data_IF_206919184210
#
_entry.id   IF_206919184210
#
_cell.length_a   1.000
_cell.length_b   1.000
_cell.length_c   1.000
_cell.angle_alpha   90.00
_cell.angle_beta   90.00
_cell.angle_gamma   90.00
#
_symmetry.space_group_name_H-M   'P 1'
#
loop_
_entity.id
_entity.type
_entity.pdbx_description
1 polymer ?
#
# COMPACT_ATOMS: atom_id res chain seq x y z
N UNK A 1 -70.24 32.17 -51.16
CA UNK A 1 -69.90 31.53 -50.07
C UNK A 1 -68.77 30.54 -50.77
N UNK A 2 -67.64 31.20 -50.04
CA UNK A 2 -66.26 31.02 -50.70
C UNK A 2 -65.49 30.17 -49.07
N UNK A 3 -65.17 28.99 -48.98
CA UNK A 3 -64.50 28.44 -47.93
C UNK A 3 -63.11 28.54 -48.28
N UNK A 4 -62.64 28.94 -47.83
CA UNK A 4 -60.69 29.27 -47.61
C UNK A 4 -60.16 28.11 -46.85
N UNK A 5 -59.34 27.28 -47.37
CA UNK A 5 -58.75 26.29 -46.65
C UNK A 5 -57.03 26.80 -46.15
N UNK A 6 -56.91 26.39 -45.34
CA UNK A 6 -55.83 26.85 -44.58
C UNK A 6 -54.47 26.25 -44.64
N UNK A 7 -53.47 26.55 -45.26
CA UNK A 7 -52.20 25.89 -46.11
C UNK A 7 -51.62 25.71 -44.69
N UNK A 8 -51.33 24.08 -44.95
CA UNK A 8 -50.37 23.66 -44.00
C UNK A 8 -48.57 23.73 -44.10
N UNK A 9 -48.13 24.48 -43.24
CA UNK A 9 -46.52 24.61 -42.84
C UNK A 9 -46.15 23.19 -42.47
N UNK A 10 -45.02 22.61 -43.52
CA UNK A 10 -43.96 21.71 -43.31
C UNK A 10 -42.96 22.53 -42.33
N UNK A 11 -42.90 22.09 -41.32
CA UNK A 11 -41.78 22.05 -39.96
C UNK A 11 -40.38 21.01 -40.77
N UNK A 12 -39.06 21.57 -41.47
CA UNK A 12 -38.52 20.71 -41.35
C UNK A 12 -37.79 20.49 -39.93
N UNK A 13 -37.75 19.43 -39.62
CA UNK A 13 -37.01 19.25 -38.41
C UNK A 13 -35.39 18.92 -38.92
N UNK A 14 -34.58 19.62 -38.74
CA UNK A 14 -33.24 19.17 -38.93
C UNK A 14 -32.80 18.77 -37.88
N UNK A 15 -33.04 17.08 -37.88
CA UNK A 15 -32.06 16.55 -37.29
C UNK A 15 -30.31 16.29 -37.12
N UNK A 16 -30.02 17.17 -36.40
CA UNK A 16 -28.21 17.30 -35.91
C UNK A 16 -28.47 15.96 -35.20
N UNK A 17 -27.67 14.79 -36.37
CA UNK A 17 -26.98 13.68 -35.48
C UNK A 17 -25.91 13.95 -34.91
N UNK A 18 -25.62 14.09 -33.31
CA UNK A 18 -24.22 14.59 -32.53
C UNK A 18 -23.80 12.60 -32.91
N UNK A 19 -22.57 12.42 -33.58
CA UNK A 19 -22.09 11.30 -33.59
C UNK A 19 -20.92 11.67 -32.15
N UNK A 20 -21.47 11.37 -30.80
CA UNK A 20 -19.98 11.19 -29.82
C UNK A 20 -19.32 10.09 -30.48
N UNK A 21 -18.34 10.53 -30.97
CA UNK A 21 -17.13 9.46 -30.87
C UNK A 21 -16.46 9.35 -29.29
N UNK A 22 -17.17 8.45 -28.79
CA UNK A 22 -16.41 7.98 -27.71
C UNK A 22 -15.20 7.39 -27.54
N UNK A 23 -13.83 8.04 -28.09
CA UNK A 23 -12.70 7.38 -28.17
C UNK A 23 -12.45 6.52 -26.57
N UNK A 24 -13.04 5.21 -26.59
CA UNK A 24 -12.08 4.28 -25.66
C UNK A 24 -10.94 4.21 -26.15
N UNK A 25 -10.07 5.08 -24.74
CA UNK A 25 -8.81 4.37 -24.81
C UNK A 25 -8.58 3.18 -24.12
N UNK A 26 -8.43 2.21 -25.44
CA UNK A 26 -7.72 0.73 -24.80
C UNK A 26 -6.93 1.13 -24.99
N UNK A 27 -6.66 1.56 -23.52
CA UNK A 27 -5.01 0.99 -22.50
C UNK A 27 -4.47 -0.59 -22.40
N UNK A 28 -4.07 -0.68 -23.90
CA UNK A 28 -3.80 -2.05 -24.15
C UNK A 28 -2.31 -2.30 -23.10
N UNK A 29 -2.74 -2.34 -21.93
CA UNK A 29 -1.49 -3.02 -20.98
C UNK A 29 -0.70 -4.22 -22.17
N UNK A 30 0.59 -3.65 -22.10
CA UNK A 30 1.08 -4.75 -22.50
C UNK A 30 1.39 -6.05 -21.51
N UNK A 31 0.61 -6.51 -21.63
CA UNK A 31 1.46 -7.55 -20.36
C UNK A 31 2.91 -8.50 -21.35
N UNK A 32 3.91 -7.91 -20.93
CA UNK A 32 5.05 -8.41 -21.18
C UNK A 32 4.89 -9.44 -20.19
N UNK A 33 4.87 -10.78 -20.17
CA UNK A 33 5.13 -12.23 -19.79
C UNK A 33 6.40 -11.80 -19.49
N UNK A 34 7.05 -11.35 -18.70
CA UNK A 34 8.51 -11.75 -17.91
C UNK A 34 8.57 -13.51 -17.80
N UNK A 35 9.07 -13.98 -18.85
CA UNK A 35 9.44 -15.40 -18.22
C UNK A 35 9.42 -15.60 -16.66
N UNK A 36 10.03 -16.78 -16.28
CA UNK A 36 10.32 -16.93 -15.36
C UNK A 36 11.54 -16.64 -14.76
N UNK A 37 12.49 -15.37 -15.73
CA UNK A 37 13.72 -15.50 -15.42
C UNK A 37 13.67 -14.15 -14.28
N UNK A 38 14.45 -14.53 -13.02
CA UNK A 38 14.50 -13.31 -12.04
C UNK A 38 15.66 -11.96 -12.84
N UNK A 39 14.99 -11.17 -12.99
CA UNK A 39 15.68 -9.68 -13.19
C UNK A 39 16.75 -9.65 -12.59
N UNK A 40 17.96 -9.88 -13.00
CA UNK A 40 19.16 -9.34 -12.72
C UNK A 40 18.98 -8.15 -12.11
N UNK A 41 18.75 -7.37 -11.11
CA UNK A 41 19.11 -5.84 -10.88
C UNK A 41 20.27 -5.30 -9.97
N UNK A 42 21.17 -4.26 -11.11
CA UNK A 42 21.82 -3.63 -10.62
C UNK A 42 21.51 -2.09 -10.76
N UNK A 43 22.03 -1.54 -9.78
CA UNK A 43 21.56 -0.21 -9.20
C UNK A 43 22.71 0.78 -9.77
N UNK A 44 22.66 1.36 -11.72
CA UNK A 44 23.39 2.36 -11.89
C UNK A 44 23.70 3.51 -11.45
N UNK A 45 24.77 4.86 -11.58
CA UNK A 45 24.70 6.02 -11.00
C UNK A 45 23.77 6.84 -11.88
N UNK A 46 23.18 6.30 -12.82
CA UNK A 46 21.64 6.74 -13.78
C UNK A 46 20.52 6.79 -12.78
N UNK A 47 20.45 5.45 -11.79
CA UNK A 47 19.24 5.23 -11.19
C UNK A 47 19.41 6.33 -9.77
N UNK A 48 20.52 6.25 -9.03
CA UNK A 48 20.83 7.29 -8.21
C UNK A 48 20.16 8.56 -8.14
N UNK A 49 20.94 9.21 -9.52
CA UNK A 49 20.55 10.30 -10.27
C UNK A 49 18.92 10.61 -9.93
N UNK A 50 18.42 9.99 -10.58
CA UNK A 50 17.15 9.74 -11.39
C UNK A 50 16.32 10.17 -9.29
N UNK A 51 16.56 9.27 -8.69
CA UNK A 51 16.32 8.93 -7.19
C UNK A 51 16.49 9.88 -6.77
N UNK A 52 17.48 10.74 -6.47
CA UNK A 52 17.86 12.27 -5.84
C UNK A 52 16.98 13.23 -6.45
N UNK A 53 16.86 13.16 -7.82
CA UNK A 53 15.69 14.33 -8.19
C UNK A 53 14.41 13.74 -8.16
N UNK A 54 14.06 12.32 -8.04
CA UNK A 54 12.45 11.92 -7.59
C UNK A 54 11.75 12.80 -6.43
N UNK A 55 10.36 13.18 -7.02
CA UNK A 55 9.54 13.87 -5.38
C UNK A 55 8.85 12.70 -4.95
N UNK A 56 9.15 12.94 -3.35
CA UNK A 56 8.75 11.96 -2.65
C UNK A 56 7.19 12.49 -2.63
N UNK A 57 6.26 12.01 -3.21
CA UNK A 57 5.23 12.30 -2.89
C UNK A 57 4.42 12.02 -1.52
N UNK A 58 4.49 10.74 -1.07
CA UNK A 58 4.19 10.35 -0.07
C UNK A 58 5.00 9.34 0.90
N UNK A 59 4.82 8.76 2.19
CA UNK A 59 5.50 7.69 2.99
C UNK A 59 3.87 7.28 3.94
N UNK A 60 4.14 6.53 4.56
CA UNK A 60 3.01 5.80 5.67
C UNK A 60 3.48 5.13 6.66
N UNK A 61 3.96 4.47 7.29
CA UNK A 61 4.24 3.82 7.72
C UNK A 61 3.67 2.73 9.10
N UNK A 62 3.82 1.65 9.03
CA UNK A 62 2.49 0.99 10.07
C UNK A 62 4.12 0.71 11.49
N UNK A 63 3.44 1.34 12.15
CA UNK A 63 4.32 2.19 13.28
C UNK A 63 4.72 0.48 14.14
N UNK A 64 5.85 0.77 14.82
CA UNK A 64 6.44 -0.65 15.70
C UNK A 64 6.43 -0.18 17.26
N UNK A 65 5.32 -0.70 17.88
CA UNK A 65 5.27 -0.61 19.71
C UNK A 65 6.64 -0.40 20.39
N UNK A 66 7.22 0.73 20.42
CA UNK A 66 8.50 1.64 20.74
C UNK A 66 8.27 2.86 21.41
N UNK A 67 9.52 3.37 21.89
CA UNK A 67 9.28 4.62 21.86
C UNK A 67 9.24 5.50 21.03
N UNK A 68 10.11 5.09 20.35
CA UNK A 68 10.39 5.83 18.84
C UNK A 68 9.61 5.65 17.89
N UNK A 69 8.53 4.63 17.63
CA UNK A 69 7.50 4.62 17.11
C UNK A 69 6.23 5.20 17.34
N UNK A 70 5.96 5.65 18.60
CA UNK A 70 4.99 5.98 18.89
C UNK A 70 5.14 7.74 19.03
N UNK A 71 6.43 8.00 19.21
CA UNK A 71 6.99 9.38 18.70
C UNK A 71 7.07 9.96 17.70
N UNK A 72 7.25 8.85 16.77
CA UNK A 72 6.86 9.47 14.73
C UNK A 72 5.84 8.85 14.65
N UNK A 73 4.81 8.44 15.03
CA UNK A 73 3.62 8.67 14.81
C UNK A 73 2.66 9.72 15.18
N UNK A 74 3.46 10.22 16.69
CA UNK A 74 2.72 11.59 17.06
C UNK A 74 2.95 12.68 16.15
N UNK A 75 4.46 12.98 15.67
CA UNK A 75 4.38 13.57 14.67
C UNK A 75 3.87 13.56 13.49
N UNK A 76 3.70 12.78 12.69
CA UNK A 76 2.84 12.61 11.39
C UNK A 76 1.62 13.04 11.81
N UNK A 77 0.60 12.59 12.87
CA UNK A 77 -0.81 13.32 13.46
C UNK A 77 -0.50 14.74 13.62
N UNK A 78 0.58 15.21 14.22
CA UNK A 78 1.23 16.90 14.29
C UNK A 78 0.52 17.37 12.68
N UNK A 79 1.39 16.91 12.22
CA UNK A 79 2.04 17.40 10.64
C UNK A 79 0.60 16.96 9.61
N UNK A 80 -0.43 15.95 9.73
CA UNK A 80 -1.35 15.82 9.60
C UNK A 80 -2.62 17.16 9.84
N UNK A 81 -2.69 17.09 11.13
CA UNK A 81 -3.19 18.29 12.06
C UNK A 81 -3.38 19.54 11.28
N UNK A 82 -2.01 20.06 10.89
CA UNK A 82 -1.41 21.41 9.77
C UNK A 82 -2.37 21.66 9.19
N UNK A 83 -2.38 20.21 8.04
CA UNK A 83 -3.39 20.21 6.71
C UNK A 83 -4.42 20.35 6.48
N UNK A 84 -5.14 19.73 7.87
CA UNK A 84 -6.87 19.98 8.16
C UNK A 84 -6.85 20.85 8.90
N UNK A 85 -7.77 22.16 7.55
CA UNK A 85 -8.04 23.75 8.15
C UNK A 85 -9.31 23.48 9.32
N UNK A 86 -9.51 22.10 9.55
CA UNK A 86 -10.87 21.67 10.33
C UNK A 86 -10.52 21.95 11.95
N UNK A 87 -8.83 21.96 12.54
CA UNK A 87 -8.78 21.26 13.91
C UNK A 87 -8.81 22.66 13.76
N UNK A 88 -9.26 22.95 15.15
CA UNK A 88 -9.34 24.02 15.77
C UNK A 88 -10.05 23.28 17.19
N UNK A 89 -8.52 22.45 17.89
CA UNK A 89 -8.13 22.84 19.09
C UNK A 89 -7.07 21.92 19.11
N UNK A 90 -5.93 22.38 19.94
CA UNK A 90 -4.63 21.58 20.86
C UNK A 90 -4.98 20.71 21.40
N UNK A 91 -5.86 19.59 21.24
CA UNK A 91 -6.31 18.80 21.94
C UNK A 91 -5.33 17.91 21.69
N UNK A 92 -4.76 17.15 22.90
CA UNK A 92 -4.14 16.16 23.45
C UNK A 92 -3.55 15.13 22.70
N UNK A 93 -3.04 15.52 21.28
CA UNK A 93 -2.40 14.33 20.26
C UNK A 93 -2.29 13.18 20.75
N UNK A 94 -2.73 11.99 20.57
CA UNK A 94 -3.11 10.80 20.75
C UNK A 94 -2.13 10.05 21.97
N UNK A 95 -2.97 9.73 22.76
CA UNK A 95 -1.81 9.05 24.29
C UNK A 95 -1.23 7.88 23.39
N UNK A 96 -0.46 7.63 24.23
CA UNK A 96 0.41 6.28 24.13
C UNK A 96 -0.30 5.10 23.92
N UNK A 97 -1.83 4.78 23.67
CA UNK A 97 -2.51 3.78 23.70
C UNK A 97 -2.65 3.31 22.12
N UNK A 98 -1.97 2.15 21.68
CA UNK A 98 -2.86 1.78 20.28
C UNK A 98 -3.75 0.92 20.72
N UNK A 99 -4.19 0.99 21.80
CA UNK A 99 -5.54 -0.01 22.05
C UNK A 99 -6.85 1.05 21.78
N UNK A 100 -6.77 2.05 21.14
CA UNK A 100 -7.59 2.72 20.90
C UNK A 100 -8.86 2.02 20.26
N UNK A 101 -10.45 2.66 20.12
CA UNK A 101 -11.65 2.01 19.80
C UNK A 101 -10.96 2.04 18.17
N UNK A 102 -11.29 1.75 17.04
CA UNK A 102 -11.32 1.99 15.86
C UNK A 102 -12.37 2.96 15.46
N UNK A 103 -12.04 3.83 14.10
CA UNK A 103 -13.07 5.53 14.28
C UNK A 103 -13.16 5.35 12.41
N UNK A 104 -14.68 5.81 12.00
CA UNK A 104 -14.69 5.75 10.44
C UNK A 104 -13.37 6.24 9.73
N UNK A 105 -12.32 5.86 8.55
CA UNK A 105 -11.90 6.64 7.81
C UNK A 105 -12.90 7.85 6.80
N UNK A 106 -12.15 9.01 6.73
CA UNK A 106 -12.84 9.85 6.03
C UNK A 106 -12.04 10.03 4.36
N UNK A 107 -12.95 10.41 3.48
CA UNK A 107 -12.45 10.55 2.17
C UNK A 107 -11.83 12.41 1.97
N UNK A 108 -11.12 12.10 2.04
CA UNK A 108 -10.34 13.80 1.53
C UNK A 108 -10.19 14.43 0.24
N UNK A 109 -11.01 13.41 -0.90
CA UNK A 109 -10.64 14.01 -2.32
C UNK A 109 -9.47 13.39 -3.17
N UNK A 110 -8.78 12.44 -2.63
CA UNK A 110 -7.42 12.44 -3.42
C UNK A 110 -8.26 11.07 -4.48
N UNK A 111 -6.65 10.37 -5.15
CA UNK A 111 -7.32 9.08 -6.06
C UNK A 111 -7.12 7.99 -5.20
N UNK A 112 -7.94 6.78 -5.43
CA UNK A 112 -7.60 5.60 -4.82
C UNK A 112 -7.45 4.62 -6.25
N UNK A 113 -6.80 3.49 -5.64
CA UNK A 113 -6.05 2.57 -6.74
C UNK A 113 -7.45 1.28 -7.30
N UNK A 114 -8.25 1.42 -8.41
CA UNK A 114 -9.47 0.78 -8.74
C UNK A 114 -8.89 -0.89 -9.13
N UNK A 115 -7.42 -0.73 -9.99
CA UNK A 115 -6.84 -2.35 -10.80
C UNK A 115 -5.30 -1.52 -9.97
N UNK A 116 -5.19 -2.79 -10.06
CA UNK A 116 -3.50 -2.84 -10.09
C UNK A 116 -2.95 -3.97 -9.96
N UNK A 117 -1.75 -4.39 -10.87
CA UNK A 117 -0.32 -5.32 -10.69
C UNK A 117 0.11 -5.29 -9.50
N UNK A 118 0.16 -5.98 -8.38
CA UNK A 118 1.46 -6.46 -7.63
C UNK A 118 2.62 -7.16 -8.16
N UNK A 119 3.89 -6.38 -8.07
CA UNK A 119 4.53 -6.93 -8.60
C UNK A 119 5.84 -7.08 -7.12
N UNK A 120 6.36 -8.55 -6.82
CA UNK A 120 7.44 -8.80 -6.02
C UNK A 120 8.44 -8.30 -6.52
N UNK A 121 9.22 -7.64 -5.52
CA UNK A 121 10.57 -7.10 -5.43
C UNK A 121 11.71 -7.82 -4.56
N UNK A 122 12.70 -8.24 -4.45
CA UNK A 122 13.55 -9.59 -3.46
C UNK A 122 15.12 -8.83 -4.09
N UNK A 123 15.38 -8.27 -2.31
CA UNK A 123 16.57 -7.69 -2.49
C UNK A 123 17.06 -9.14 -1.49
N UNK A 124 18.42 -9.47 -2.65
CA UNK A 124 19.10 -11.04 -2.43
C UNK A 124 20.31 -10.97 -2.73
N UNK A 125 20.92 -10.22 -1.72
CA UNK A 125 22.55 -9.71 -1.82
C UNK A 125 23.55 -11.29 -2.45
N UNK A 126 23.59 -11.88 -1.60
CA UNK A 126 24.28 -13.25 -0.20
C UNK A 126 23.49 -14.06 -1.46
N UNK A 127 22.18 -14.61 -2.09
CA UNK A 127 22.54 -15.81 -2.80
C UNK A 127 21.91 -16.31 -1.70
N UNK A 128 22.15 -16.66 -0.52
CA UNK A 128 21.87 -17.59 0.39
C UNK A 128 20.21 -17.54 0.58
N UNK A 129 19.25 -16.29 0.12
CA UNK A 129 17.77 -16.54 0.59
C UNK A 129 16.88 -17.18 -0.65
N UNK A 130 16.45 -18.55 -0.32
CA UNK A 130 15.39 -18.62 -1.00
C UNK A 130 14.13 -17.43 -0.74
N UNK A 131 12.69 -16.97 -1.55
CA UNK A 131 12.37 -16.99 -1.75
C UNK A 131 10.75 -17.25 -0.34
N UNK A 132 10.87 -18.79 -0.16
CA UNK A 132 10.42 -19.16 1.13
C UNK A 132 11.18 -19.33 2.18
N UNK A 133 12.17 -19.09 1.98
CA UNK A 133 13.08 -19.37 3.57
C UNK A 133 13.36 -17.70 4.33
N UNK A 134 13.63 -16.93 3.33
CA UNK A 134 13.51 -15.56 3.82
C UNK A 134 12.27 -14.74 3.93
N UNK A 135 11.26 -14.80 3.05
CA UNK A 135 10.01 -13.82 2.86
C UNK A 135 8.72 -14.82 3.18
N UNK A 136 8.97 -15.96 3.27
CA UNK A 136 7.53 -17.26 3.65
C UNK A 136 7.02 -17.30 1.95
N UNK A 137 7.74 -16.34 0.89
CA UNK A 137 6.53 -16.89 -0.42
C UNK A 137 5.32 -16.12 -0.08
N UNK A 138 5.50 -15.11 -0.40
CA UNK A 138 4.30 -13.00 -0.38
C UNK A 138 3.31 -13.14 -1.56
N UNK A 139 4.32 -13.88 -2.89
CA UNK A 139 3.54 -13.71 -3.88
C UNK A 139 2.42 -14.82 -3.74
N UNK A 140 2.57 -16.16 -2.96
CA UNK A 140 0.90 -16.62 -2.56
C UNK A 140 -0.07 -15.77 -2.49
N UNK A 141 0.09 -15.14 -1.54
CA UNK A 141 -0.80 -14.11 -0.79
C UNK A 141 -1.26 -13.29 -2.16
N UNK A 142 -0.04 -12.16 -2.22
CA UNK A 142 -0.41 -11.28 -3.71
C UNK A 142 -1.37 -12.14 -5.00
N UNK A 143 -1.20 -13.58 -5.21
CA UNK A 143 -2.18 -14.09 -5.94
C UNK A 143 -3.51 -14.72 -6.01
N UNK A 144 -3.42 -15.26 -4.53
CA UNK A 144 -4.93 -15.94 -3.97
C UNK A 144 -6.00 -14.19 -3.27
N UNK A 145 -5.04 -13.03 -2.96
CA UNK A 145 -5.95 -11.75 -2.30
C UNK A 145 -7.23 -11.52 -3.15
N UNK A 146 -6.70 -11.35 -4.39
CA UNK A 146 -7.15 -10.98 -5.54
C UNK A 146 -8.50 -11.65 -5.62
N UNK A 147 -8.84 -12.87 -5.08
CA UNK A 147 -9.99 -13.64 -5.17
C UNK A 147 -10.90 -14.16 -4.20
N UNK A 148 -10.36 -13.33 -2.94
CA UNK A 148 -10.73 -13.62 -1.57
C UNK A 148 -11.68 -12.65 -1.42
N UNK A 149 -12.60 -13.15 -0.40
CA UNK A 149 -13.85 -11.99 -0.14
C UNK A 149 -13.32 -10.86 0.88
N UNK A 150 -12.06 -11.40 1.66
CA UNK A 150 -11.06 -10.24 2.14
C UNK A 150 -10.78 -8.85 1.08
N UNK A 151 -10.38 -8.51 -0.01
CA UNK A 151 -10.19 -7.81 -1.05
C UNK A 151 -11.08 -6.88 -1.12
N UNK A 152 -12.21 -7.44 -0.99
CA UNK A 152 -13.72 -6.70 -1.35
C UNK A 152 -14.00 -5.49 -0.46
N UNK A 153 -13.23 -5.36 0.72
CA UNK A 153 -13.45 -4.60 2.13
C UNK A 153 -13.11 -3.63 1.10
N UNK A 154 -12.04 -2.89 0.75
CA UNK A 154 -11.99 -2.11 -0.39
C UNK A 154 -13.11 -1.83 -1.08
N UNK A 155 -13.97 -2.34 -1.68
CA UNK A 155 -14.98 -1.94 -2.71
C UNK A 155 -15.63 -0.89 -2.15
N UNK A 156 -16.07 -0.10 -0.86
CA UNK A 156 -16.40 0.88 -0.25
C UNK A 156 -15.41 1.95 -0.71
N UNK A 157 -13.85 2.17 -0.50
CA UNK A 157 -13.59 3.23 -0.75
C UNK A 157 -12.71 3.61 -1.83
N UNK A 158 -12.58 2.43 -2.96
CA UNK A 158 -12.55 2.43 -4.63
C UNK A 158 -13.54 3.13 -5.49
N UNK A 159 -15.07 2.84 -4.39
CA UNK A 159 -16.18 3.37 -5.27
C UNK A 159 -16.32 2.28 -6.54
N UNK A 160 -16.23 1.35 -6.38
CA UNK A 160 -16.02 -0.52 -7.32
C UNK A 160 -16.60 -1.06 -6.69
N UNK A 161 -17.50 -2.23 -6.78
CA UNK A 161 -17.53 -3.62 -6.39
C UNK A 161 -17.47 -4.65 -7.06
N UNK A 162 -17.00 -5.79 -6.39
CA UNK A 162 -16.60 -7.16 -7.00
C UNK A 162 -15.68 -6.98 -8.01
N UNK A 163 -15.45 -8.56 -8.55
CA UNK A 163 -14.56 -8.85 -9.35
C UNK A 163 -12.92 -8.73 -9.10
N UNK A 164 -11.93 -9.71 -10.33
CA UNK A 164 -10.83 -9.56 -9.79
C UNK A 164 -10.58 -8.52 -10.31
N UNK A 165 -9.75 -7.20 -9.55
CA UNK A 165 -9.14 -6.16 -10.03
C UNK A 165 -7.62 -6.28 -9.32
N UNK A 166 -7.02 -6.88 -7.88
CA UNK A 166 -5.90 -6.99 -8.18
C UNK A 166 -5.13 -8.08 -8.36
N UNK A 167 -3.65 -8.30 -8.98
CA UNK A 167 -3.67 -9.62 -9.84
C UNK A 167 -2.09 -9.49 -8.94
N UNK A 168 -1.34 -10.44 -8.95
CA UNK A 168 0.13 -11.01 -9.15
C UNK A 168 0.45 -10.61 -10.45
N UNK A 169 2.01 -9.83 -10.48
CA UNK A 169 2.53 -9.56 -11.48
C UNK A 169 3.69 -10.19 -11.87
N UNK A 170 4.44 -9.96 -12.38
CA UNK A 170 5.84 -10.20 -12.62
C UNK A 170 6.87 -9.78 -10.74
N UNK A 171 7.93 -10.81 -11.03
CA UNK A 171 8.89 -10.18 -9.52
C UNK A 171 10.16 -10.21 -10.49
N UNK A 172 11.34 -9.28 -9.01
CA UNK A 172 12.55 -9.21 -9.81
C UNK A 172 13.07 -9.42 -8.30
N UNK A 173 14.22 -9.69 -8.65
CA UNK A 173 15.50 -10.16 -7.75
C UNK A 173 16.82 -9.31 -7.90
N UNK A 174 16.86 -8.53 -6.75
CA UNK A 174 17.92 -7.40 -6.91
C UNK A 174 19.28 -8.66 -6.62
N UNK A 175 20.38 -9.06 -7.20
CA UNK A 175 21.39 -9.96 -6.66
C UNK A 175 22.84 -9.04 -6.65
N UNK A 176 22.77 -7.66 -6.81
CA UNK A 176 23.93 -6.84 -6.66
C UNK A 176 23.96 -6.51 -5.24
N UNK A 177 25.53 -5.98 -4.44
CA UNK A 177 26.00 -5.88 -3.25
C UNK A 177 24.78 -4.98 -3.01
N UNK A 178 24.19 -4.42 -2.23
CA UNK A 178 23.44 -3.14 -1.26
C UNK A 178 24.59 -2.04 -1.10
N UNK A 179 23.89 -1.47 -1.24
CA UNK A 179 24.48 -0.09 -0.49
C UNK A 179 24.81 -0.21 1.21
N UNK A 180 25.55 0.85 1.88
CA UNK A 180 25.58 0.32 3.37
C UNK A 180 24.35 0.39 4.05
N UNK A 181 24.54 -0.65 4.67
CA UNK A 181 22.91 -0.57 6.06
C UNK A 181 22.96 0.19 7.11
N UNK A 182 22.35 1.08 7.71
CA UNK A 182 21.14 0.27 7.07
C UNK A 182 20.88 1.45 5.40
N UNK A 183 19.49 0.98 4.76
CA UNK A 183 19.50 1.52 3.83
C UNK A 183 18.33 2.44 4.13
N UNK A 184 18.93 3.95 3.15
CA UNK A 184 18.30 4.73 3.01
C UNK A 184 17.17 4.92 2.21
N UNK A 185 15.92 5.92 3.01
CA UNK A 185 15.01 5.83 1.85
C UNK A 185 15.13 6.04 0.09
N UNK A 186 16.47 6.81 0.08
CA UNK A 186 16.82 6.82 -1.08
C UNK A 186 17.75 6.14 -2.18
N UNK A 187 17.86 4.72 -1.15
CA UNK A 187 18.38 3.53 -1.43
C UNK A 187 17.23 2.59 -2.10
N UNK A 188 16.18 2.80 -1.52
CA UNK A 188 15.28 2.11 -1.68
C UNK A 188 14.78 2.71 -3.14
N UNK A 189 14.62 4.15 -3.44
CA UNK A 189 13.99 4.58 -4.40
C UNK A 189 15.10 4.65 -5.76
N UNK A 190 15.88 4.06 -5.38
CA UNK A 190 17.07 4.16 -6.56
C UNK A 190 16.96 2.65 -6.90
N UNK A 191 16.86 1.45 -5.94
CA UNK A 191 16.15 0.13 -6.14
C UNK A 191 15.36 -0.03 -7.29
N UNK A 192 14.05 0.89 -7.10
CA UNK A 192 12.80 0.69 -7.11
C UNK A 192 13.14 1.59 -8.20
N UNK A 193 13.51 2.85 -8.89
CA UNK A 193 13.66 3.14 -10.28
C UNK A 193 14.06 1.92 -11.09
N UNK A 194 15.47 1.45 -11.02
CA UNK A 194 15.79 0.74 -11.62
C UNK A 194 15.29 -0.83 -11.97
N UNK A 195 14.22 -1.44 -11.00
CA UNK A 195 13.05 -1.40 -11.28
C UNK A 195 12.26 -1.40 -12.49
N UNK A 196 11.18 -0.24 -12.06
CA UNK A 196 10.53 0.37 -12.59
C UNK A 196 10.57 0.70 -14.47
N UNK A 197 12.41 1.19 -14.32
CA UNK A 197 12.58 1.17 -15.59
C UNK A 197 12.92 0.47 -16.68
N UNK A 198 13.25 -1.10 -16.05
CA UNK A 198 12.80 -2.35 -16.97
C UNK A 198 11.70 -2.77 -17.06
N UNK A 199 10.96 -2.62 -16.19
CA UNK A 199 9.68 -3.04 -16.49
C UNK A 199 8.46 -2.22 -17.34
N UNK A 200 8.90 -1.42 -17.02
CA UNK A 200 8.02 0.02 -18.18
C UNK A 200 6.61 0.37 -17.44
N UNK A 201 6.64 -0.45 -16.07
CA UNK A 201 4.98 -0.11 -16.12
C UNK A 201 4.86 0.50 -14.34
N UNK A 202 4.73 2.26 -14.80
CA UNK A 202 4.36 2.98 -13.78
C UNK A 202 2.80 3.10 -13.63
N UNK A 203 2.46 4.27 -12.61
CA UNK A 203 1.28 4.80 -12.27
C UNK A 203 0.41 4.24 -11.63
N UNK A 204 -1.30 4.27 -10.91
CA UNK A 204 -1.89 3.65 -10.18
C UNK A 204 -1.82 1.84 -10.43
N UNK A 205 -1.75 1.61 -11.63
CA UNK A 205 -2.05 0.64 -12.47
C UNK A 205 -0.86 -0.47 -11.92
N UNK A 206 0.03 -0.14 -10.68
CA UNK A 206 1.01 -1.09 -10.58
C UNK A 206 1.88 -0.86 -9.17
N UNK A 207 1.67 -1.84 -8.32
CA UNK A 207 2.36 -1.72 -7.02
C UNK A 207 3.25 -2.58 -7.47
N UNK A 208 4.66 -1.72 -6.54
CA UNK A 208 6.10 -2.24 -5.77
C UNK A 208 5.98 -2.90 -4.94
N UNK A 209 6.17 -4.58 -4.49
CA UNK A 209 6.69 -4.44 -2.79
C UNK A 209 7.90 -5.07 -2.79
N UNK A 210 8.70 -3.89 -1.86
CA UNK A 210 10.29 -4.14 -1.96
C UNK A 210 10.59 -5.09 -0.78
N UNK A 211 10.58 -6.54 -0.72
CA UNK A 211 11.50 -7.39 0.02
C UNK A 211 12.54 -7.55 0.93
N UNK A 212 13.35 -6.65 2.07
CA UNK A 212 14.66 -6.76 2.32
C UNK A 212 14.46 -8.01 2.66
N UNK A 213 15.91 -8.59 3.33
CA UNK A 213 16.31 -9.58 3.77
C UNK A 213 16.58 -9.39 5.07
N UNK A 214 16.79 -10.65 5.62
CA UNK A 214 16.82 -10.60 7.48
C UNK A 214 18.56 -10.00 7.65
N UNK A 215 18.58 -9.00 8.45
CA UNK A 215 19.76 -7.96 9.21
C UNK A 215 19.91 -7.21 8.21
N UNK A 216 18.73 -7.08 7.32
CA UNK A 216 19.23 -4.92 6.86
C UNK A 216 17.95 -4.54 7.67
N UNK A 217 18.38 -3.40 8.05
CA UNK A 217 18.05 -2.16 8.42
C UNK A 217 17.57 -1.22 7.39
N UNK A 218 16.34 -0.62 7.22
CA UNK A 218 16.33 0.29 6.81
C UNK A 218 15.53 1.56 7.40
N UNK A 219 16.04 3.16 7.13
CA UNK A 219 15.75 4.52 7.87
C UNK A 219 15.24 5.28 6.98
N UNK A 220 14.23 6.50 7.04
CA UNK A 220 14.08 7.09 5.95
C UNK A 220 15.05 8.32 6.42
N UNK A 221 14.87 9.01 4.75
CA UNK A 221 15.85 10.34 4.94
C UNK A 221 15.85 11.36 5.62
N UNK A 222 16.72 12.43 5.69
CA UNK A 222 16.48 13.72 6.99
C UNK A 222 15.27 14.11 6.42
N UNK A 223 14.41 14.36 7.13
CA UNK A 223 14.76 15.03 8.75
C UNK A 223 14.56 13.69 9.49
N UNK A 224 13.60 12.38 8.77
CA UNK A 224 13.54 11.48 9.96
C UNK A 224 14.17 10.51 9.80
N UNK A 225 15.60 10.33 9.21
CA UNK A 225 16.78 9.73 9.23
C UNK A 225 16.43 8.58 10.75
N UNK A 226 16.10 9.34 11.72
CA UNK A 226 15.96 8.24 12.88
C UNK A 226 14.53 7.50 13.33
N UNK A 227 14.41 7.48 12.22
CA UNK A 227 12.36 6.83 12.03
C UNK A 227 12.95 5.29 11.38
N UNK A 228 13.09 4.04 11.79
CA UNK A 228 13.90 3.30 11.40
C UNK A 228 13.08 1.84 11.31
N UNK A 229 13.52 1.06 10.90
CA UNK A 229 12.80 -0.83 10.96
C UNK A 229 14.53 -0.88 11.18
N UNK A 230 15.02 -1.36 12.90
CA UNK A 230 15.89 -1.26 13.02
C UNK A 230 15.62 -2.25 14.74
N UNK A 231 15.58 -3.26 14.57
CA UNK A 231 15.17 -4.26 15.63
C UNK A 231 16.27 -4.18 16.89
N UNK A 232 17.38 -3.71 16.46
CA UNK A 232 18.28 -4.04 17.34
C UNK A 232 18.72 -2.57 17.87
N UNK A 233 17.92 -1.88 17.48
CA UNK A 233 18.07 -0.26 18.35
C UNK A 233 16.79 0.15 18.68
N UNK A 234 16.32 0.22 19.60
CA UNK A 234 15.03 0.44 20.35
C UNK A 234 14.85 1.79 20.39
N UNK A 235 16.24 2.22 19.71
CA UNK A 235 15.88 4.37 19.99
C UNK A 235 15.54 5.07 18.53
N UNK A 236 15.74 3.53 17.64
CA UNK A 236 15.36 4.52 16.07
C UNK A 236 14.51 3.57 15.49
N UNK A 237 13.64 2.58 16.27
CA UNK A 237 12.96 1.35 15.96
C UNK A 237 11.64 1.79 16.03
N UNK A 238 10.93 2.72 14.68
CA UNK A 238 9.81 3.45 14.20
C UNK A 238 8.92 2.83 14.15
N UNK A 239 9.20 1.54 12.82
CA UNK A 239 8.10 1.15 11.58
C UNK A 239 8.69 -0.22 11.47
N UNK A 240 7.78 -1.11 11.03
CA UNK A 240 7.96 -2.50 10.75
C UNK A 240 7.71 -2.74 9.40
N UNK A 241 6.81 -1.79 8.25
CA UNK A 241 6.41 -1.49 6.92
C UNK A 241 6.40 -0.34 6.84
N UNK A 242 6.37 -0.08 5.39
CA UNK A 242 5.53 0.93 5.00
C UNK A 242 4.80 1.34 3.38
N UNK A 243 4.05 2.02 2.92
CA UNK A 243 3.41 2.48 1.51
C UNK A 243 4.01 3.44 1.29
N UNK A 244 4.38 3.93 0.33
CA UNK A 244 4.58 5.14 -0.71
C UNK A 244 4.40 5.17 -2.00
N UNK A 245 4.29 6.42 -2.53
CA UNK A 245 4.37 6.90 -3.53
C UNK A 245 5.97 8.15 -3.88
N UNK A 246 6.15 8.09 -5.26
CA UNK A 246 7.54 8.38 -5.73
C UNK A 246 7.07 9.12 -7.23
N UNK A 247 7.68 10.41 -7.60
CA UNK A 247 7.47 10.25 -8.66
C UNK A 247 8.53 10.87 -9.58
N UNK A 248 9.17 9.89 -10.31
CA UNK A 248 10.10 9.97 -11.45
C UNK A 248 9.98 11.26 -12.27
N UNK A 249 11.26 11.29 -12.78
CA UNK A 249 11.13 12.84 -14.10
C UNK A 249 10.94 12.23 -15.42
N UNK A 250 11.52 10.37 -15.37
CA UNK A 250 11.29 9.90 -16.52
C UNK A 250 10.37 8.51 -17.12
N UNK A 251 9.58 7.96 -15.17
CA UNK A 251 9.08 7.21 -15.62
C UNK A 251 7.77 7.20 -14.67
N UNK A 252 7.73 9.19 -14.17
CA UNK A 252 6.32 9.42 -13.99
C UNK A 252 5.71 8.69 -12.40
N UNK A 253 4.91 8.67 -12.37
CA UNK A 253 4.34 8.02 -10.85
C UNK A 253 4.62 6.59 -10.16
N UNK A 254 5.12 5.72 -9.24
CA UNK A 254 5.45 4.88 -8.80
C UNK A 254 4.66 4.83 -7.69
N UNK A 255 3.87 3.67 -7.40
CA UNK A 255 3.38 3.34 -5.84
C UNK A 255 4.71 2.18 -5.23
N UNK A 256 4.73 1.93 -4.18
CA UNK A 256 5.41 1.34 -3.64
C UNK A 256 5.11 0.63 -1.94
N UNK A 257 5.55 -0.62 -1.68
CA UNK A 257 5.90 -0.65 -0.16
C UNK A 257 6.85 -1.05 0.05
N UNK A 258 7.30 -0.78 1.43
CA UNK A 258 9.07 -1.35 1.88
C UNK A 258 8.21 -2.70 2.59
N UNK A 259 8.93 -3.51 2.74
CA UNK A 259 8.38 -5.12 3.58
C UNK A 259 9.77 -5.28 4.23
N UNK A 260 10.30 -4.95 5.37
CA UNK A 260 11.22 -5.55 5.76
C UNK A 260 11.02 -7.00 6.60
N UNK A 261 12.26 -7.68 6.47
CA UNK A 261 12.07 -8.80 7.29
C UNK A 261 10.90 -9.04 8.55
N UNK A 262 10.10 -9.99 8.57
CA UNK A 262 8.92 -9.95 9.56
C UNK A 262 9.15 -11.46 10.22
N UNK A 263 10.49 -12.16 10.09
CA UNK A 263 10.66 -13.26 10.65
C UNK A 263 10.94 -13.45 12.68
N UNK A 264 10.73 -14.50 13.11
CA UNK A 264 11.00 -13.82 14.32
C UNK A 264 12.21 -13.42 14.55
N UNK A 265 11.83 -12.56 16.04
CA UNK A 265 12.62 -11.70 16.33
C UNK A 265 13.05 -10.57 15.61
N UNK A 266 11.92 -10.13 14.55
CA UNK A 266 12.26 -9.03 13.96
C UNK A 266 11.59 -7.85 14.59
N UNK A 267 10.89 -8.19 15.82
CA UNK A 267 9.88 -6.86 16.72
C UNK A 267 8.70 -6.64 15.71
N UNK A 268 8.46 -7.15 14.59
CA UNK A 268 7.10 -7.41 14.02
C UNK A 268 6.37 -8.51 13.62
N UNK A 269 6.90 -9.19 14.07
CA UNK A 269 6.38 -10.95 14.08
C UNK A 269 5.47 -10.95 14.71
N UNK A 270 4.02 -11.45 14.06
CA UNK A 270 2.93 -12.28 14.12
C UNK A 270 3.12 -13.40 15.79
N UNK A 271 1.93 -13.20 16.67
CA UNK A 271 2.19 -14.47 17.64
C UNK A 271 2.73 -15.97 17.10
N UNK A 272 3.15 -16.52 17.45
CA UNK A 272 3.04 -17.87 16.94
C UNK A 272 2.34 -18.99 17.13
N UNK A 273 1.04 -18.17 17.95
CA UNK A 273 0.47 -19.50 18.64
C UNK A 273 -1.08 -18.76 17.59
N UNK A 274 -1.76 -20.52 17.37
CA UNK A 274 -2.68 -20.14 16.27
C UNK A 274 -2.54 -19.65 14.81
N UNK A 275 -0.84 -19.74 14.42
CA UNK A 275 -0.85 -19.81 13.14
C UNK A 275 -0.44 -21.20 12.41
N UNK A 276 -1.51 -20.95 11.30
CA UNK A 276 -1.50 -21.54 10.01
C UNK A 276 -0.34 -22.05 9.13
N UNK A 277 0.11 -21.27 8.96
CA UNK A 277 1.86 -21.29 8.38
C UNK A 277 2.71 -21.36 9.64
N UNK A 278 4.38 -20.85 9.48
CA UNK A 278 5.23 -20.92 9.74
C UNK A 278 4.99 -18.99 10.47
N UNK A 279 5.13 -18.71 11.37
CA UNK A 279 5.61 -17.43 12.19
C UNK A 279 6.07 -16.35 10.64
N UNK A 280 7.32 -17.08 10.13
CA UNK A 280 7.85 -16.19 9.15
C UNK A 280 6.80 -15.50 7.60
N UNK A 281 5.94 -16.41 7.24
CA UNK A 281 4.43 -16.34 6.54
C UNK A 281 3.56 -15.63 7.08
N UNK A 282 3.39 -16.07 8.26
CA UNK A 282 2.01 -15.32 8.47
C UNK A 282 2.17 -13.67 8.54
N UNK A 283 3.92 -13.49 9.62
CA UNK A 283 3.76 -12.16 9.73
C UNK A 283 4.23 -11.80 8.38
N UNK A 284 4.80 -11.61 7.68
CA UNK A 284 5.09 -11.47 5.93
C UNK A 284 3.64 -11.14 5.33
N UNK A 285 2.79 -11.94 4.97
CA UNK A 285 1.37 -12.12 5.15
C UNK A 285 0.38 -10.57 4.95
N UNK A 286 0.91 -11.08 6.59
CA UNK A 286 -0.25 -9.91 7.63
C UNK A 286 0.72 -8.15 7.62
N UNK A 287 1.92 -8.16 7.51
CA UNK A 287 2.13 -6.58 6.96
C UNK A 287 2.00 -6.63 5.48
N UNK A 288 2.04 -7.15 4.75
CA UNK A 288 1.71 -6.88 3.19
C UNK A 288 0.59 -6.79 3.05
N UNK A 289 -0.57 -7.33 3.77
CA UNK A 289 -1.93 -6.92 3.45
C UNK A 289 -1.99 -5.54 3.85
N UNK A 290 -1.60 -5.52 5.06
CA UNK A 290 -2.17 -3.74 6.00
C UNK A 290 -1.11 -3.01 4.42
N UNK A 291 -0.10 -2.86 3.82
CA UNK A 291 0.38 -2.17 3.26
C UNK A 291 -0.27 -2.22 1.85
N UNK A 292 -0.90 -2.99 1.76
CA UNK A 292 -1.72 -3.15 -0.10
C UNK A 292 -2.80 -2.52 0.41
N UNK A 293 -3.53 -3.05 1.22
CA UNK A 293 -4.93 -2.09 1.50
C UNK A 293 -4.81 -0.77 1.62
N UNK A 294 -4.02 -0.19 2.34
CA UNK A 294 -3.44 1.18 2.61
C UNK A 294 -2.74 1.52 1.33
N UNK A 295 -2.13 1.42 0.05
CA UNK A 295 -1.84 1.96 -0.90
C UNK A 295 -2.78 1.84 -1.73
N UNK A 296 -4.10 0.46 -1.70
CA UNK A 296 -4.92 1.02 -2.71
C UNK A 296 -6.37 1.83 -1.87
N UNK A 297 -6.56 2.36 -0.87
CA UNK A 297 -7.27 3.06 -0.43
C UNK A 297 -6.59 4.54 -0.01
N UNK A 298 -5.45 4.59 0.02
CA UNK A 298 -5.08 5.95 0.30
C UNK A 298 -3.16 6.18 -0.41
N UNK A 299 -3.40 6.11 -1.67
CA UNK A 299 -1.66 5.79 -2.19
C UNK A 299 -1.16 6.85 -2.11
N UNK A 300 -1.36 8.48 -1.99
CA UNK A 300 -0.78 9.48 -1.59
C UNK A 300 -1.27 10.38 -0.50
N UNK A 301 -1.64 9.08 0.54
CA UNK A 301 -2.39 10.85 1.58
C UNK A 301 -3.18 11.25 1.69
N UNK A 302 -3.54 11.75 0.35
CA UNK A 302 -5.13 12.43 0.06
C UNK A 302 -6.22 11.72 0.10
N UNK A 303 -6.34 10.29 0.78
CA UNK A 303 -7.63 10.03 -0.01
C UNK A 303 -8.41 9.37 1.36
N UNK A 304 -8.13 8.16 1.72
CA UNK A 304 -9.05 7.71 2.91
C UNK A 304 -7.79 7.48 4.33
N UNK A 305 -8.32 8.82 5.73
CA UNK A 305 -7.90 8.31 6.79
C UNK A 305 -9.12 9.37 7.65
N UNK A 306 -7.95 8.78 8.99
CA UNK A 306 -9.23 9.24 9.95
C UNK A 306 -8.57 10.98 10.08
N UNK A 307 -9.41 11.64 9.94
CA UNK A 307 -9.06 13.02 10.05
C UNK A 307 -10.34 13.65 10.90
N UNK A 308 -11.46 13.01 11.55
CA UNK A 308 -12.68 13.10 12.90
C UNK A 308 -12.16 13.01 14.30
N UNK A 309 -11.67 11.90 14.65
CA UNK A 309 -10.98 11.66 15.89
C UNK A 309 -9.05 12.15 15.93
N UNK A 310 -9.30 12.98 16.76
CA UNK A 310 -7.97 13.82 17.23
C UNK A 310 -6.82 12.59 17.56
N UNK A 311 -7.14 11.54 17.93
CA UNK A 311 -6.76 10.65 18.96
C UNK A 311 -6.27 9.62 17.75
N UNK A 312 -7.07 9.09 16.92
CA UNK A 312 -6.54 8.63 15.01
C UNK A 312 -6.07 9.12 14.58
N UNK A 313 -5.62 10.57 13.97
CA UNK A 313 -6.11 11.50 13.38
C UNK A 313 -4.65 11.09 12.90
N UNK A 314 -5.06 11.24 11.26
CA UNK A 314 -3.96 10.25 10.30
C UNK A 314 -4.17 8.88 10.21
N UNK A 315 -5.03 7.98 11.01
CA UNK A 315 -4.75 6.48 10.85
C UNK A 315 -5.24 6.25 9.36
N UNK A 316 -4.79 5.12 8.75
CA UNK A 316 -5.83 4.62 7.69
C UNK A 316 -6.73 3.45 8.19
N UNK A 317 -6.81 2.88 6.95
CA UNK A 317 -7.81 2.27 7.77
C UNK A 317 -7.51 0.64 8.02
N UNK A 318 -6.32 0.28 7.77
CA UNK A 318 -5.15 -1.06 8.48
C UNK A 318 -5.03 -0.51 9.75
N UNK A 319 -4.68 0.83 9.69
CA UNK A 319 -4.00 1.42 11.27
C UNK A 319 -5.13 1.28 12.22
N UNK A 320 -6.56 0.91 11.83
CA UNK A 320 -7.92 1.55 12.66
C UNK A 320 -7.32 0.09 13.21
N UNK A 321 -7.19 -1.12 12.49
CA UNK A 321 -7.28 -2.09 13.15
C UNK A 321 -6.08 -2.94 13.89
N UNK A 322 -4.66 -1.89 14.32
CA UNK A 322 -3.38 -2.21 14.61
C UNK A 322 -4.02 -2.91 16.04
N UNK A 323 -3.39 -3.87 16.58
CA UNK A 323 -3.90 -4.21 18.00
C UNK A 323 -5.23 -4.18 18.87
N UNK A 324 -5.60 -4.71 17.70
CA UNK A 324 -7.11 -5.12 18.61
C UNK A 324 -7.22 -6.06 18.57
N UNK A 325 -6.81 -6.56 20.13
CA UNK A 325 -7.21 -8.25 20.31
C UNK A 325 -6.70 -8.04 21.90
N UNK A 326 -6.80 -9.17 22.59
CA UNK A 326 -6.89 -9.77 23.74
C UNK A 326 -5.11 -9.51 24.20
N UNK A 327 -4.90 -10.28 23.45
CA UNK A 327 -3.29 -10.24 23.35
C UNK A 327 -2.35 -8.87 22.89
N UNK A 328 -2.89 -7.70 22.77
CA UNK A 328 -2.09 -6.82 22.13
C UNK A 328 -1.57 -6.96 20.75
N UNK A 329 -1.47 -7.98 20.34
CA UNK A 329 -0.90 -8.19 19.06
C UNK A 329 -2.19 -7.81 17.84
N UNK A 330 -1.43 -7.50 16.99
CA UNK A 330 -2.29 -7.88 15.57
C UNK A 330 -3.54 -8.44 15.70
N UNK A 331 -4.81 -7.84 15.20
CA UNK A 331 -6.37 -8.72 14.97
C UNK A 331 -5.80 -9.62 13.99
N UNK A 332 -5.55 -11.04 14.04
CA UNK A 332 -4.98 -11.91 13.15
C UNK A 332 -5.79 -12.66 12.93
N UNK A 333 -7.01 -12.84 12.39
CA UNK A 333 -8.09 -13.76 11.77
C UNK A 333 -7.45 -14.49 10.66
N UNK A 334 -8.01 -15.58 10.45
CA UNK A 334 -7.17 -16.62 9.39
C UNK A 334 -8.85 -16.50 8.79
N UNK A 335 -7.95 -16.38 7.54
CA UNK A 335 -9.37 -16.39 6.09
C UNK A 335 -8.39 -17.90 5.17
N UNK A 336 -9.72 -18.76 4.69
CA UNK A 336 -9.17 -19.73 3.48
C UNK A 336 -9.41 -18.99 1.98
N UNK A 337 -8.12 -19.51 1.00
CA UNK A 337 -8.90 -18.76 -0.25
C UNK A 337 -8.24 -19.95 -1.30
N UNK A 338 -8.91 -20.96 -1.66
CA UNK A 338 -8.57 -22.12 -2.32
C UNK A 338 -8.13 -23.21 -1.94
N UNK A 339 -8.46 -23.65 -0.58
CA UNK A 339 -7.44 -24.37 -0.04
C UNK A 339 -6.75 -23.57 1.02
N UNK A 340 -6.13 -22.96 1.08
CA UNK A 340 -5.13 -21.97 1.61
C UNK A 340 -5.32 -21.26 2.86
N UNK A 341 -4.86 -21.34 4.31
CA UNK A 341 -4.99 -20.66 4.78
C UNK A 341 -4.11 -19.25 4.82
N UNK A 342 -4.39 -17.98 4.86
CA UNK A 342 -3.72 -17.29 5.54
C UNK A 342 -4.44 -16.72 6.73
N UNK A 343 -3.23 -15.51 7.26
CA UNK A 343 -3.16 -15.00 8.87
C UNK A 343 -2.89 -13.46 8.08
N UNK A 344 -3.71 -12.52 8.25
CA UNK A 344 -3.42 -11.15 8.16
C UNK A 344 -4.41 -10.49 9.39
N UNK A 345 -3.63 -9.13 8.97
CA UNK A 345 -4.18 -8.11 10.17
C UNK A 345 -6.15 -8.30 9.69
N UNK A 346 -6.87 -7.48 10.53
CA UNK A 346 -8.34 -7.32 10.08
C UNK A 346 -8.07 -6.02 9.27
N UNK A 347 -9.38 -5.72 8.17
CA UNK A 347 -9.37 -4.34 7.95
C UNK A 347 -10.35 -3.64 8.59
N UNK A 348 -10.24 -2.11 8.89
CA UNK A 348 -11.40 -1.31 8.83
C UNK A 348 -12.22 -1.03 7.77
N UNK A 349 -13.89 -1.35 8.60
CA UNK A 349 -14.58 -1.00 7.43
C UNK A 349 -16.06 -0.37 7.60
N UNK A 350 -15.67 1.06 6.80
CA UNK A 350 -16.59 1.93 7.07
C UNK A 350 -18.35 1.74 7.41
N UNK A 351 -18.56 0.51 6.78
CA UNK A 351 -19.88 0.25 5.90
C UNK A 351 -20.12 -0.70 7.40
N UNK A 352 -19.53 -1.60 7.97
CA UNK A 352 -19.46 -2.00 9.48
C UNK A 352 -19.49 -1.47 10.51
N UNK A 353 -18.30 -0.35 10.36
CA UNK A 353 -17.90 0.82 11.64
C UNK A 353 -17.06 -0.59 12.56
N UNK A 354 -16.91 -1.18 12.10
CA UNK A 354 -15.59 -2.11 12.58
C UNK A 354 -14.61 -2.89 11.50
N UNK A 355 -13.77 -3.47 12.29
CA UNK A 355 -12.34 -4.40 11.82
C UNK A 355 -13.48 -5.51 11.29
N UNK A 356 -12.95 -6.35 9.89
CA UNK A 356 -13.28 -6.93 9.22
C UNK A 356 -12.28 -7.72 8.38
N UNK A 357 -12.55 -8.87 7.83
CA UNK A 357 -11.88 -9.76 6.94
C UNK A 357 -12.93 -9.88 5.95
N UNK A 358 -14.25 -9.47 5.63
CA UNK A 358 -14.97 -9.89 4.42
C UNK A 358 -15.94 -8.95 4.91
N UNK A 359 -16.69 -8.55 3.48
CA UNK A 359 -17.40 -6.97 3.50
C UNK A 359 -19.08 -7.77 3.91
N UNK A 360 -19.16 -8.96 4.16
CA UNK A 360 -20.40 -10.45 4.54
C UNK A 360 -19.97 -10.45 5.76
N UNK A 361 -19.40 -10.57 6.92
CA UNK A 361 -19.56 -11.00 7.91
C UNK A 361 -18.86 -9.79 9.20
#
# INVERSE_FOLDING_TARGET
MSISQPRLQQFLILAVVIALSTMAVHGQSKTSSFGDTDLNITVSDADRSSAADALRDYKHPVYARTPAGTAARKNEAASRQSISASATAAAAIAGDDFTQNPGDVAYQGGPTVQYAVSHAVYLNPGRECTIATCWGNPERFLEKVGDSDFIHILDQYVGLQGGRRYTLGDRAVLKGALPATPLSQSDLIAILHSVVARTGAGGYGNIYHLFLPPGVDTCFDAPDNNECYSPDNPATFAFCAYHGSVTYSDLGHVLFTVEPWQGPTSGCEDSPVGAPNSQLIDSTDDTLSHELFETISDPDGTAWWNSADLSLLGNEMADECLFIGPDNYFSEPTFPVDGHLFRVQSEYSNDKHACAISPHY
#
